data_IF_887336215254
#
_entry.id   IF_887336215254
#
_cell.length_a   1.000
_cell.length_b   1.000
_cell.length_c   1.000
_cell.angle_alpha   90.00
_cell.angle_beta   90.00
_cell.angle_gamma   90.00
#
_symmetry.space_group_name_H-M   'P 1'
#
loop_
_entity.id
_entity.type
_entity.pdbx_description
1 polymer ?
#
# COMPACT_ATOMS: atom_id res chain seq x y z
N UNK A 1 -21.70 14.11 58.87
CA UNK A 1 -21.73 15.01 57.76
C UNK A 1 -21.21 14.76 56.66
N UNK A 2 -21.11 13.61 56.79
CA UNK A 2 -19.29 13.23 55.72
C UNK A 2 -20.16 12.33 54.64
N UNK A 3 -21.11 11.75 55.26
CA UNK A 3 -22.06 10.79 54.30
C UNK A 3 -22.72 11.06 53.20
N UNK A 4 -23.23 12.54 52.93
CA UNK A 4 -24.30 13.34 51.97
C UNK A 4 -23.32 13.40 50.63
N UNK A 5 -22.05 13.57 51.25
CA UNK A 5 -21.27 14.25 50.12
C UNK A 5 -20.17 13.17 49.31
N UNK A 6 -20.20 12.27 50.11
CA UNK A 6 -19.98 10.73 48.86
C UNK A 6 -21.20 10.41 48.48
N UNK A 7 -22.35 10.41 48.30
CA UNK A 7 -23.12 9.72 47.80
C UNK A 7 -23.52 10.58 46.71
N UNK A 8 -23.61 11.94 46.90
CA UNK A 8 -23.43 13.12 45.58
C UNK A 8 -22.65 12.79 44.52
N UNK A 9 -21.27 12.48 44.92
CA UNK A 9 -20.12 11.88 44.06
C UNK A 9 -20.39 10.63 43.05
N UNK A 10 -20.61 9.72 44.16
CA UNK A 10 -20.76 8.55 43.51
C UNK A 10 -22.06 8.77 42.48
N UNK A 11 -23.09 9.90 42.78
CA UNK A 11 -24.07 9.76 41.94
C UNK A 11 -23.95 10.59 40.72
N UNK A 12 -22.92 11.36 40.48
CA UNK A 12 -22.71 12.14 39.61
C UNK A 12 -21.91 11.25 38.68
N UNK A 13 -20.61 10.64 38.97
CA UNK A 13 -19.91 9.69 38.44
C UNK A 13 -20.91 8.90 37.94
N UNK A 14 -21.58 7.97 38.40
CA UNK A 14 -22.68 7.26 37.83
C UNK A 14 -23.17 7.62 36.22
N UNK A 15 -24.36 8.77 37.01
CA UNK A 15 -24.71 9.42 35.67
C UNK A 15 -23.95 9.61 34.47
N UNK A 16 -22.89 10.34 34.73
CA UNK A 16 -21.70 10.48 33.93
C UNK A 16 -21.25 9.04 32.99
N UNK A 17 -21.20 8.40 33.78
CA UNK A 17 -20.95 7.18 32.58
C UNK A 17 -22.09 6.24 32.30
N UNK A 18 -22.88 6.50 32.63
CA UNK A 18 -24.12 5.19 32.36
C UNK A 18 -24.60 5.54 30.95
N UNK A 19 -23.96 6.70 30.35
CA UNK A 19 -24.07 7.30 28.87
C UNK A 19 -23.24 6.69 27.95
N UNK A 20 -22.14 5.85 28.83
CA UNK A 20 -20.85 6.08 28.08
C UNK A 20 -20.65 4.35 27.53
N UNK A 21 -21.06 3.97 26.52
CA UNK A 21 -20.97 2.70 25.71
C UNK A 21 -20.14 2.81 25.17
N UNK A 22 -19.55 1.63 25.82
CA UNK A 22 -18.01 1.34 25.56
C UNK A 22 -17.87 0.56 24.26
N UNK A 23 -17.22 1.27 23.28
CA UNK A 23 -17.06 1.01 21.62
C UNK A 23 -16.24 -0.13 21.80
N UNK A 24 -16.82 -1.20 22.01
CA UNK A 24 -16.20 -2.33 22.42
C UNK A 24 -15.97 -3.29 20.85
N UNK A 25 -16.76 -2.97 19.59
CA UNK A 25 -15.88 -3.42 18.01
C UNK A 25 -14.92 -2.44 18.02
N UNK A 26 -15.13 -0.90 18.77
CA UNK A 26 -13.09 -0.19 17.36
C UNK A 26 -11.95 -0.39 18.66
N UNK A 27 -12.25 -1.14 19.96
CA UNK A 27 -11.48 -1.43 20.83
C UNK A 27 -10.56 -2.55 20.59
N UNK A 28 -11.03 -3.74 19.93
CA UNK A 28 -11.04 -4.87 19.45
C UNK A 28 -10.35 -4.92 17.85
N UNK A 29 -10.76 -4.06 16.80
CA UNK A 29 -10.61 -3.79 16.04
C UNK A 29 -9.16 -3.61 16.15
N UNK A 30 -8.55 -1.84 16.75
CA UNK A 30 -7.37 -1.18 17.15
C UNK A 30 -6.16 -2.43 17.92
N UNK A 31 -7.11 -3.14 18.51
CA UNK A 31 -6.51 -4.26 19.28
C UNK A 31 -5.56 -5.48 18.33
N UNK A 32 -6.26 -5.60 17.46
CA UNK A 32 -5.77 -6.48 16.29
C UNK A 32 -4.93 -6.35 15.37
N UNK A 33 -5.39 -4.56 14.81
CA UNK A 33 -4.26 -4.27 14.22
C UNK A 33 -2.93 -3.90 14.84
N UNK A 34 -3.03 -3.25 16.16
CA UNK A 34 -1.37 -3.13 16.63
C UNK A 34 -0.69 -4.79 16.39
N UNK A 35 -1.67 -5.74 17.44
CA UNK A 35 -1.02 -7.23 17.42
C UNK A 35 -0.51 -7.62 15.92
N UNK A 36 -0.60 -7.35 15.25
CA UNK A 36 -0.39 -8.03 13.84
C UNK A 36 1.13 -7.15 12.99
N UNK A 37 1.23 -5.87 13.67
CA UNK A 37 2.39 -4.95 13.83
C UNK A 37 3.91 -5.10 14.06
N UNK A 38 3.45 -5.82 15.74
CA UNK A 38 4.33 -6.31 16.45
C UNK A 38 5.03 -7.84 16.08
N UNK A 39 4.60 -8.33 15.32
CA UNK A 39 4.21 -9.81 14.40
C UNK A 39 5.08 -9.74 13.31
N UNK A 40 4.70 -8.72 12.57
CA UNK A 40 5.47 -8.75 11.08
C UNK A 40 7.33 -7.83 11.60
N UNK A 41 6.82 -6.49 12.67
CA UNK A 41 8.29 -6.29 12.92
C UNK A 41 9.12 -7.49 13.64
N UNK A 42 8.48 -8.44 13.85
CA UNK A 42 9.65 -9.54 14.94
C UNK A 42 10.33 -10.58 13.70
N UNK A 43 9.33 -10.63 12.88
CA UNK A 43 9.53 -11.51 11.51
C UNK A 43 10.77 -11.18 10.76
N UNK A 44 10.89 -9.81 10.34
CA UNK A 44 11.87 -8.76 9.52
C UNK A 44 13.32 -8.99 10.21
N UNK A 45 13.43 -9.06 11.60
CA UNK A 45 14.23 -9.09 12.48
C UNK A 45 15.28 -10.35 12.67
N UNK A 46 14.56 -11.81 12.03
CA UNK A 46 15.29 -13.14 11.87
C UNK A 46 15.86 -13.68 10.99
N UNK A 47 15.80 -12.91 10.01
CA UNK A 47 16.40 -13.20 8.25
C UNK A 47 17.79 -13.18 8.29
N UNK A 48 18.47 -12.30 9.18
CA UNK A 48 19.97 -11.87 9.34
C UNK A 48 20.63 -12.94 9.88
N UNK A 49 20.60 -14.11 10.15
CA UNK A 49 21.17 -15.22 10.52
C UNK A 49 21.02 -16.53 10.00
N UNK A 50 21.56 -16.86 8.99
CA UNK A 50 22.17 -17.84 8.66
C UNK A 50 21.75 -18.84 7.41
N UNK A 51 22.12 -18.69 6.40
CA UNK A 51 23.10 -20.04 6.15
C UNK A 51 24.30 -19.83 4.75
N UNK A 52 25.41 -19.91 4.96
CA UNK A 52 26.78 -19.90 4.23
C UNK A 52 27.00 -21.47 3.79
N UNK A 53 27.05 -21.16 2.36
CA UNK A 53 27.47 -22.57 1.90
C UNK A 53 26.59 -23.70 1.13
N UNK A 54 26.04 -23.87 0.21
CA UNK A 54 26.86 -25.17 -0.83
C UNK A 54 26.80 -24.79 -2.29
N UNK A 55 27.68 -25.00 -2.85
CA UNK A 55 27.82 -25.30 -4.59
C UNK A 55 28.19 -26.89 -4.28
N UNK A 56 27.46 -27.55 -5.49
CA UNK A 56 28.27 -28.39 -6.41
C UNK A 56 27.05 -28.83 -7.55
N UNK A 57 27.78 -28.52 -8.85
CA UNK A 57 27.53 -29.22 -9.88
C UNK A 57 26.90 -30.58 -9.94
N UNK A 58 25.75 -31.10 -11.15
CA UNK A 58 25.87 -31.81 -12.09
C UNK A 58 24.38 -32.12 -12.80
N UNK A 59 24.70 -32.09 -14.29
CA UNK A 59 23.38 -32.42 -15.18
C UNK A 59 24.32 -33.88 -15.59
N UNK A 60 23.23 -34.42 -16.06
CA UNK A 60 23.05 -35.48 -17.05
C UNK A 60 21.87 -35.41 -17.73
N UNK A 61 21.62 -35.84 -19.45
CA UNK A 61 21.15 -35.71 -20.10
C UNK A 61 20.67 -37.42 -20.30
N UNK A 62 19.67 -37.99 -20.07
CA UNK A 62 19.30 -39.12 -20.86
C UNK A 62 17.90 -38.83 -21.55
N UNK A 63 18.55 -39.72 -22.84
CA UNK A 63 17.54 -39.56 -24.30
C UNK A 63 17.33 -41.40 -23.69
N UNK A 64 16.11 -41.38 -23.76
CA UNK A 64 15.87 -42.84 -23.93
C UNK A 64 14.54 -42.85 -25.02
N UNK A 65 14.62 -43.52 -26.19
CA UNK A 65 13.72 -43.60 -27.40
C UNK A 65 13.17 -45.17 -26.98
N UNK A 66 11.73 -45.41 -26.83
CA UNK A 66 10.90 -46.52 -26.51
C UNK A 66 9.84 -46.69 -27.16
N UNK A 67 9.17 -47.21 -28.20
CA UNK A 67 7.75 -47.18 -28.60
C UNK A 67 7.64 -48.35 -28.03
N UNK A 68 6.41 -48.30 -27.47
CA UNK A 68 5.68 -49.49 -27.67
C UNK A 68 4.02 -49.27 -27.56
N UNK A 69 3.05 -49.53 -28.27
CA UNK A 69 2.11 -49.38 -28.91
C UNK A 69 1.62 -50.82 -27.88
N UNK A 70 0.87 -50.60 -26.60
CA UNK A 70 0.36 -51.19 -25.81
C UNK A 70 -1.13 -51.22 -26.33
N UNK A 71 -2.02 -51.91 -26.54
CA UNK A 71 -3.94 -51.55 -26.76
C UNK A 71 -4.05 -51.73 -25.53
N UNK A 72 -4.07 -50.72 -24.36
CA UNK A 72 -4.92 -50.81 -23.26
C UNK A 72 -6.52 -50.12 -23.54
N UNK A 73 -7.83 -51.02 -22.76
CA UNK A 73 -9.01 -51.18 -22.66
C UNK A 73 -9.08 -49.94 -22.24
N UNK A 74 -9.37 -48.63 -22.79
CA UNK A 74 -10.03 -47.73 -21.98
C UNK A 74 -11.34 -47.64 -21.40
N UNK A 75 -10.94 -47.99 -19.75
CA UNK A 75 -12.12 -48.37 -19.02
C UNK A 75 -12.72 -47.10 -18.81
N UNK A 76 -13.85 -45.96 -19.16
CA UNK A 76 -14.46 -44.88 -18.98
C UNK A 76 -14.20 -44.52 -17.48
N UNK A 77 -13.50 -43.59 -16.95
CA UNK A 77 -13.02 -42.92 -15.45
C UNK A 77 -14.70 -42.46 -15.69
N UNK A 78 -15.31 -42.17 -14.76
CA UNK A 78 -16.40 -41.22 -14.36
C UNK A 78 -15.94 -40.20 -14.50
N UNK A 79 -16.40 -38.84 -15.04
CA UNK A 79 -15.54 -37.42 -14.50
C UNK A 79 -15.78 -36.92 -13.48
N UNK A 80 -14.36 -36.67 -12.77
CA UNK A 80 -14.60 -36.06 -11.12
C UNK A 80 -15.14 -34.82 -11.39
N UNK A 81 -16.04 -34.59 -10.43
CA UNK A 81 -16.55 -33.60 -10.42
C UNK A 81 -15.47 -31.95 -10.18
N UNK A 82 -15.49 -31.29 -11.02
CA UNK A 82 -14.83 -30.32 -11.68
C UNK A 82 -15.47 -29.17 -9.85
N UNK A 83 -14.55 -28.98 -9.25
CA UNK A 83 -14.87 -28.37 -8.11
C UNK A 83 -14.19 -26.94 -8.47
N UNK A 84 -15.53 -26.21 -9.49
CA UNK A 84 -15.60 -24.64 -9.79
C UNK A 84 -15.16 -23.89 -8.29
N UNK A 85 -13.89 -23.29 -8.57
CA UNK A 85 -13.19 -22.31 -7.36
C UNK A 85 -14.66 -21.61 -7.37
N UNK A 86 -15.05 -21.05 -6.21
CA UNK A 86 -15.77 -20.14 -5.78
C UNK A 86 -14.86 -19.32 -5.72
N UNK A 87 -15.02 -17.85 -6.26
CA UNK A 87 -15.13 -16.80 -6.72
C UNK A 87 -14.76 -16.12 -5.63
N UNK A 88 -13.18 -15.98 -4.65
CA UNK A 88 -13.38 -15.30 -3.46
C UNK A 88 -13.96 -14.08 -3.41
N UNK A 89 -14.52 -13.81 -2.39
CA UNK A 89 -15.16 -12.67 -2.14
C UNK A 89 -14.89 -11.21 -2.16
N UNK A 90 -14.73 -10.59 -3.06
CA UNK A 90 -14.29 -9.18 -3.02
C UNK A 90 -14.63 -8.40 -2.19
N UNK A 91 -13.81 -7.77 -1.73
CA UNK A 91 -13.74 -7.02 -0.30
C UNK A 91 -14.70 -5.95 -0.16
N UNK A 92 -15.81 -6.25 0.43
CA UNK A 92 -16.88 -5.39 0.49
C UNK A 92 -16.08 -3.32 0.93
N UNK A 93 -16.18 -2.88 -0.21
CA UNK A 93 -15.45 -1.36 0.15
C UNK A 93 -15.84 -0.99 1.26
N UNK A 94 -15.68 -0.10 2.22
CA UNK A 94 -16.18 0.71 3.24
C UNK A 94 -16.23 1.94 2.12
N UNK A 95 -17.72 1.87 2.42
CA UNK A 95 -17.95 3.39 1.76
C UNK A 95 -17.82 5.03 2.73
N UNK A 96 -16.47 4.91 2.82
CA UNK A 96 -16.03 6.09 3.41
C UNK A 96 -14.59 6.38 2.72
N UNK A 97 -15.63 7.67 1.44
CA UNK A 97 -14.56 8.76 0.68
C UNK A 97 -13.85 9.33 1.84
N UNK A 98 -13.80 9.38 3.05
CA UNK A 98 -13.24 10.54 3.81
C UNK A 98 -11.92 10.53 4.30
N UNK A 99 -11.12 9.31 3.87
CA UNK A 99 -9.36 8.80 3.54
C UNK A 99 -8.79 9.67 2.09
N UNK A 100 -9.62 9.75 1.53
CA UNK A 100 -9.34 10.91 0.15
C UNK A 100 -9.80 12.17 0.47
N UNK A 101 -10.69 12.13 1.37
CA UNK A 101 -10.33 13.46 1.80
C UNK A 101 -9.25 14.02 2.83
N UNK A 102 -8.40 13.56 3.11
CA UNK A 102 -7.54 13.53 3.72
C UNK A 102 -6.49 14.72 3.23
N UNK A 103 -6.26 16.31 4.44
CA UNK A 103 -5.65 17.25 3.66
C UNK A 103 -4.44 16.98 3.66
N UNK A 104 -3.77 18.10 2.76
CA UNK A 104 -2.02 17.80 1.96
C UNK A 104 -1.16 17.93 3.12
N UNK A 105 -1.76 19.02 4.14
CA UNK A 105 -1.05 19.14 5.44
C UNK A 105 -0.72 18.04 6.31
N UNK A 106 -1.64 16.95 6.10
CA UNK A 106 -1.89 15.54 7.25
C UNK A 106 -1.50 14.48 6.48
N UNK A 107 -1.62 14.37 5.02
CA UNK A 107 -0.81 13.30 4.14
C UNK A 107 0.49 13.50 4.40
N UNK A 108 1.14 14.88 4.00
CA UNK A 108 2.54 14.97 4.45
C UNK A 108 3.24 15.16 5.27
N UNK A 109 2.38 15.03 6.89
CA UNK A 109 3.04 15.05 8.08
C UNK A 109 2.97 13.88 8.02
N UNK A 110 1.78 12.55 7.55
CA UNK A 110 2.02 11.27 7.64
C UNK A 110 3.45 10.71 7.20
N UNK A 111 3.39 10.84 5.60
CA UNK A 111 4.62 10.88 4.86
C UNK A 111 5.83 11.27 5.58
N UNK A 112 6.17 12.07 6.25
CA UNK A 112 7.63 12.26 6.70
C UNK A 112 7.79 11.73 8.27
N UNK A 113 6.72 11.22 8.63
CA UNK A 113 7.08 10.40 9.84
C UNK A 113 7.51 8.94 9.50
N UNK A 114 6.83 8.72 8.50
CA UNK A 114 7.13 7.23 7.85
C UNK A 114 9.07 7.25 7.00
N UNK A 115 8.68 8.42 6.60
CA UNK A 115 10.13 8.27 5.94
C UNK A 115 11.29 8.21 6.97
N UNK A 116 12.69 8.09 6.47
CA UNK A 116 13.43 8.14 6.83
C UNK A 116 13.84 9.19 7.44
N UNK A 117 14.70 9.15 8.47
CA UNK A 117 15.47 10.70 9.08
C UNK A 117 16.29 11.22 7.98
N UNK A 118 15.73 12.73 8.20
CA UNK A 118 16.71 13.42 7.42
C UNK A 118 15.58 13.68 5.86
N UNK A 119 14.14 13.26 5.91
CA UNK A 119 13.72 13.22 4.41
C UNK A 119 12.56 14.19 4.98
N UNK A 120 12.39 14.99 4.39
CA UNK A 120 11.33 16.13 4.24
C UNK A 120 10.68 16.37 3.23
N UNK A 121 9.35 17.15 3.21
CA UNK A 121 8.42 17.79 2.18
C UNK A 121 8.16 19.06 2.17
N UNK A 122 8.05 19.65 0.98
CA UNK A 122 8.51 20.68 1.12
C UNK A 122 7.38 21.09 -0.37
N UNK A 123 7.04 22.38 -0.73
CA UNK A 123 6.17 22.82 -2.07
C UNK A 123 4.82 21.65 -1.56
N UNK A 124 3.86 21.11 -0.41
CA UNK A 124 3.46 20.27 -0.05
C UNK A 124 1.87 20.87 -0.83
N UNK A 125 0.59 20.14 -2.00
CA UNK A 125 -0.39 20.60 -1.84
C UNK A 125 -0.66 19.09 -2.75
N UNK A 126 -2.54 19.69 -2.40
CA UNK A 126 -3.24 18.84 -3.41
C UNK A 126 -4.04 19.73 -4.54
N UNK A 127 -3.87 18.28 -6.12
CA UNK A 127 -3.92 19.24 -7.18
C UNK A 127 -5.12 17.87 -7.60
N UNK A 128 -5.81 18.14 -8.20
CA UNK A 128 -6.42 17.33 -9.85
C UNK A 128 -6.54 18.30 -10.24
N UNK A 129 -5.77 19.11 -11.07
CA UNK A 129 -5.95 20.25 -12.00
C UNK A 129 -5.34 20.11 -13.09
N UNK A 130 -4.01 18.81 -13.18
CA UNK A 130 -3.30 19.03 -14.22
C UNK A 130 -3.76 17.66 -15.30
N UNK A 131 -5.29 17.35 -15.26
CA UNK A 131 -5.50 16.41 -16.27
C UNK A 131 -4.89 17.20 -17.50
N UNK A 132 -4.71 15.92 -18.62
CA UNK A 132 -5.01 16.32 -20.25
C UNK A 132 -6.31 17.34 -20.28
N UNK A 133 -6.33 17.47 -21.79
CA UNK A 133 -7.62 18.67 -21.50
C UNK A 133 -9.32 17.46 -22.20
N UNK A 134 -8.50 15.93 -22.41
CA UNK A 134 -9.36 14.77 -22.72
C UNK A 134 -9.53 13.93 -21.77
N UNK A 135 -8.98 14.36 -20.48
CA UNK A 135 -8.88 13.10 -19.57
C UNK A 135 -9.72 12.98 -18.84
N UNK A 136 -10.77 12.05 -18.47
CA UNK A 136 -12.32 12.24 -17.95
C UNK A 136 -12.10 12.68 -16.21
N UNK A 137 -13.00 13.15 -15.92
CA UNK A 137 -13.26 13.20 -14.29
C UNK A 137 -12.75 12.39 -13.51
N UNK A 138 -11.41 12.17 -13.06
CA UNK A 138 -11.09 11.30 -11.93
C UNK A 138 -11.96 11.09 -10.86
N UNK A 139 -12.57 10.17 -10.01
CA UNK A 139 -13.34 10.21 -9.27
C UNK A 139 -12.25 10.33 -7.78
N UNK A 140 -10.68 10.46 -8.20
CA UNK A 140 -10.08 11.07 -7.16
C UNK A 140 -9.88 12.42 -7.05
N UNK A 141 -10.53 12.35 -5.58
CA UNK A 141 -10.41 14.04 -5.26
C UNK A 141 -8.95 14.67 -4.86
N UNK A 142 -8.12 14.24 -4.89
CA UNK A 142 -6.85 14.98 -5.33
C UNK A 142 -5.41 13.47 -5.39
N UNK A 143 -4.61 14.22 -5.31
CA UNK A 143 -2.96 13.72 -5.23
C UNK A 143 -2.11 14.66 -4.30
N UNK A 144 -2.01 13.84 -3.30
CA UNK A 144 -0.58 14.99 -2.62
C UNK A 144 0.72 15.01 -3.82
N UNK A 145 0.99 16.37 -3.75
CA UNK A 145 2.62 16.43 -4.84
C UNK A 145 3.29 17.58 -3.39
N UNK A 146 4.34 16.76 -3.62
CA UNK A 146 5.77 17.69 -2.81
C UNK A 146 6.72 17.61 -3.31
N UNK A 147 7.41 18.82 -2.86
CA UNK A 147 9.08 18.37 -3.20
C UNK A 147 9.54 17.63 -2.31
N UNK A 148 11.22 17.03 -2.70
CA UNK A 148 11.50 15.94 -1.49
C UNK A 148 12.45 16.61 -1.29
N UNK A 149 12.98 16.89 0.16
CA UNK A 149 14.36 17.48 0.68
C UNK A 149 15.14 16.07 1.20
N UNK A 150 16.55 15.42 1.08
CA UNK A 150 17.10 15.15 2.25
C UNK A 150 18.06 16.18 2.81
N UNK A 151 18.24 15.99 3.69
CA UNK A 151 19.41 17.21 4.64
C UNK A 151 19.07 18.84 4.40
N UNK A 152 17.47 18.84 4.32
CA UNK A 152 16.97 20.35 3.71
C UNK A 152 17.63 20.70 2.31
N UNK A 153 18.20 19.79 1.35
CA UNK A 153 18.42 20.37 0.15
C UNK A 153 17.28 18.91 -0.71
N UNK A 154 16.70 19.92 -1.63
CA UNK A 154 15.98 19.53 -2.69
C UNK A 154 16.41 18.83 -3.79
N UNK A 155 15.66 17.22 -3.23
CA UNK A 155 16.55 15.86 -4.11
C UNK A 155 15.76 15.16 -4.91
N UNK A 156 14.26 15.35 -5.29
CA UNK A 156 13.07 15.21 -5.95
C UNK A 156 11.88 16.29 -5.75
N UNK A 157 10.70 15.13 -6.10
CA UNK A 157 9.49 14.96 -6.09
C UNK A 157 8.86 13.69 -5.56
N UNK A 158 7.41 14.13 -4.98
CA UNK A 158 6.87 12.57 -4.45
C UNK A 158 5.32 12.66 -4.85
N UNK A 159 5.02 11.56 -5.16
CA UNK A 159 3.09 11.73 -5.51
C UNK A 159 2.64 10.82 -4.42
N UNK A 160 1.51 11.00 -4.21
CA UNK A 160 0.71 9.82 -3.07
C UNK A 160 -0.79 10.43 -3.47
N UNK A 161 -1.35 9.36 -4.06
CA UNK A 161 -2.55 9.10 -4.46
C UNK A 161 -3.57 7.66 -3.57
N UNK A 162 -4.48 8.20 -3.22
CA UNK A 162 -5.19 7.35 -2.58
C UNK A 162 -6.64 7.11 -3.20
N UNK A 163 -6.67 5.97 -3.74
CA UNK A 163 -7.98 5.66 -4.82
C UNK A 163 -9.11 4.81 -3.93
N UNK A 164 -9.76 5.12 -3.33
CA UNK A 164 -11.30 4.59 -2.82
C UNK A 164 -11.77 3.71 -3.32
N UNK A 165 -11.96 3.40 -4.72
CA UNK A 165 -12.72 2.36 -5.76
C UNK A 165 -12.46 2.55 -7.12
N UNK A 166 -12.97 1.58 -7.65
CA UNK A 166 -12.93 1.34 -9.35
C UNK A 166 -11.44 0.69 -9.66
N UNK A 167 -10.77 0.67 -9.05
CA UNK A 167 -9.29 0.03 -9.45
C UNK A 167 -9.12 -1.25 -10.42
N UNK A 168 -9.00 -1.61 -11.05
CA UNK A 168 -8.26 -3.31 -11.88
C UNK A 168 -7.42 -3.63 -11.43
N UNK A 169 -7.19 -5.03 -11.26
CA UNK A 169 -5.96 -5.77 -11.57
C UNK A 169 -5.08 -5.49 -11.86
N UNK A 170 -5.06 -4.77 -12.96
CA UNK A 170 -4.14 -3.92 -13.82
C UNK A 170 -3.48 -3.07 -13.27
N UNK A 171 -3.66 -2.25 -12.45
CA UNK A 171 -3.58 -1.32 -12.34
C UNK A 171 -2.04 -1.50 -10.98
N UNK A 172 -2.54 -2.80 -10.21
CA UNK A 172 -1.70 -3.39 -9.28
C UNK A 172 -0.94 -4.34 -9.51
N UNK A 173 -1.02 -5.14 -10.52
CA UNK A 173 0.00 -6.20 -10.95
C UNK A 173 1.22 -5.81 -11.95
N UNK A 174 2.27 -6.98 -11.95
CA UNK A 174 2.80 -7.01 -13.14
C UNK A 174 2.97 -7.26 -14.61
N UNK A 175 2.86 -6.75 -15.78
CA UNK A 175 3.54 -5.33 -16.09
C UNK A 175 1.73 -4.39 -15.63
N UNK A 176 0.53 -4.90 -15.79
CA UNK A 176 -0.45 -3.90 -14.84
C UNK A 176 -0.81 -2.94 -16.38
N UNK A 177 -0.96 -2.03 -15.99
CA UNK A 177 -1.08 -0.30 -16.27
C UNK A 177 0.64 -0.12 -16.93
N UNK A 178 1.53 -0.82 -16.40
CA UNK A 178 3.06 0.24 -17.25
C UNK A 178 2.84 -0.12 -18.51
N UNK A 179 2.98 1.08 -19.19
CA UNK A 179 3.59 0.74 -20.53
C UNK A 179 5.26 1.01 -20.69
N UNK A 180 6.34 1.29 -19.77
CA UNK A 180 7.49 1.52 -19.50
C UNK A 180 8.11 1.12 -18.50
N UNK A 181 8.72 -0.03 -17.62
CA UNK A 181 9.14 0.02 -17.11
C UNK A 181 10.78 -0.39 -16.86
N UNK A 182 11.62 -0.56 -15.97
CA UNK A 182 13.21 -1.39 -15.83
C UNK A 182 12.88 -2.40 -15.41
N UNK A 183 12.12 -2.42 -14.08
CA UNK A 183 11.89 -3.47 -13.54
C UNK A 183 10.15 -2.92 -12.19
N UNK A 184 9.36 -4.75 -12.82
CA UNK A 184 8.06 -4.45 -11.88
C UNK A 184 8.31 -5.78 -11.07
N UNK A 185 8.11 -5.85 -9.69
CA UNK A 185 7.67 -6.93 -9.23
C UNK A 185 6.56 -6.83 -8.46
N UNK A 186 6.15 -8.03 -8.24
CA UNK A 186 4.63 -8.16 -7.83
C UNK A 186 4.83 -7.87 -6.05
N UNK A 187 4.33 -7.43 -5.55
CA UNK A 187 3.72 -7.61 -4.01
C UNK A 187 2.87 -8.58 -3.63
N UNK A 188 3.65 -9.58 -3.10
CA UNK A 188 2.43 -10.77 -3.05
C UNK A 188 1.65 -10.63 -1.27
N UNK A 189 0.09 -11.46 -1.33
CA UNK A 189 -0.59 -11.05 -0.17
C UNK A 189 0.09 -12.82 0.47
N UNK A 190 -0.56 -12.98 1.95
CA UNK A 190 -0.45 -14.47 2.41
C UNK A 190 -0.80 -15.57 2.08
N UNK A 191 -1.58 -15.12 1.28
CA UNK A 191 -2.43 -16.22 -0.30
C UNK A 191 -1.58 -16.38 -1.04
N UNK A 192 -0.28 -15.57 -1.23
CA UNK A 192 0.50 -15.55 -2.34
C UNK A 192 -0.06 -14.95 -3.71
N UNK A 193 -1.26 -14.11 -3.51
CA UNK A 193 -2.15 -13.76 -4.55
C UNK A 193 -1.21 -12.17 -4.80
N UNK A 194 -1.18 -11.59 -5.89
CA UNK A 194 -0.88 -9.67 -6.15
C UNK A 194 -1.29 -9.08 -4.95
N UNK A 195 -1.15 -7.89 -3.94
CA UNK A 195 -1.85 -6.96 -3.59
C UNK A 195 -0.67 -5.92 -3.84
N UNK A 196 -0.08 -5.73 -4.52
CA UNK A 196 0.55 -4.88 -5.22
C UNK A 196 1.75 -5.10 -6.13
N UNK A 197 2.06 -3.68 -5.98
CA UNK A 197 3.39 -3.79 -7.12
C UNK A 197 4.54 -3.23 -6.73
N UNK A 198 5.88 -2.98 -6.84
CA UNK A 198 7.33 -2.25 -7.10
C UNK A 198 7.50 -1.89 -8.22
N UNK A 199 7.89 -0.60 -8.78
CA UNK A 199 8.46 -0.58 -10.13
C UNK A 199 9.66 0.50 -10.30
N UNK A 200 10.11 0.10 -11.17
CA UNK A 200 11.29 0.76 -11.45
C UNK A 200 11.05 1.71 -12.72
N UNK A 201 11.33 2.88 -13.16
CA UNK A 201 11.70 3.70 -14.88
C UNK A 201 12.25 4.51 -14.71
N UNK A 202 12.82 4.54 -15.69
CA UNK A 202 14.47 5.30 -16.12
C UNK A 202 13.91 6.26 -17.24
N UNK A 203 13.59 7.63 -17.43
CA UNK A 203 13.52 8.19 -18.57
C UNK A 203 14.28 9.24 -19.17
N UNK A 204 15.10 9.33 -20.02
CA UNK A 204 16.27 10.77 -20.19
C UNK A 204 16.84 11.17 -18.63
N UNK A 205 17.12 10.13 -18.09
CA UNK A 205 17.81 10.48 -16.85
C UNK A 205 17.20 10.82 -15.08
N UNK A 206 15.37 11.07 -15.74
CA UNK A 206 14.64 10.84 -14.45
C UNK A 206 14.34 9.60 -14.18
N UNK A 207 14.68 8.67 -12.92
CA UNK A 207 14.43 7.82 -11.93
C UNK A 207 13.60 8.11 -11.15
N UNK A 208 12.51 7.04 -11.32
CA UNK A 208 11.29 6.97 -10.65
C UNK A 208 11.07 5.51 -10.21
N UNK A 209 11.03 5.87 -8.18
CA UNK A 209 10.20 4.33 -8.13
C UNK A 209 9.06 4.50 -7.35
N UNK A 210 8.60 3.44 -7.96
CA UNK A 210 6.78 3.49 -7.56
C UNK A 210 6.00 2.24 -6.66
N UNK A 211 5.46 2.47 -5.79
CA UNK A 211 4.80 1.68 -4.86
C UNK A 211 2.96 1.34 -5.13
N UNK A 212 2.55 0.55 -5.26
CA UNK A 212 1.30 0.66 -5.38
C UNK A 212 1.00 -0.60 -4.35
N UNK A 213 -0.23 -0.43 -4.01
CA UNK A 213 -0.71 -1.44 -2.86
C UNK A 213 -2.01 -1.45 -2.34
N UNK A 214 -3.09 -2.56 -2.85
CA UNK A 214 -4.18 -2.56 -2.55
C UNK A 214 -4.51 -3.00 -0.69
N UNK A 215 -5.02 -2.53 -0.34
CA UNK A 215 -5.35 -2.42 0.76
C UNK A 215 -7.03 -3.59 1.65
N UNK A 216 -6.92 -3.94 2.57
CA UNK A 216 -8.08 -4.73 3.23
C UNK A 216 -9.26 -4.00 2.96
N UNK A 217 -9.44 -2.65 2.82
CA UNK A 217 -10.85 -2.06 3.15
C UNK A 217 -11.26 -1.72 1.53
N UNK A 218 -10.73 -2.44 0.33
CA UNK A 218 -10.94 -1.90 -0.83
C UNK A 218 -10.13 -0.94 -1.49
N UNK A 219 -9.53 -0.31 -0.65
CA UNK A 219 -9.14 1.17 -1.47
C UNK A 219 -7.34 0.47 -1.71
N UNK A 220 -7.03 1.21 -2.55
CA UNK A 220 -5.75 1.41 -3.31
C UNK A 220 -4.57 2.64 -2.66
N UNK A 221 -3.78 2.73 -2.28
CA UNK A 221 -2.02 3.69 -1.83
C UNK A 221 -1.23 3.51 -2.77
N UNK A 222 -1.15 4.37 -3.71
CA UNK A 222 0.02 4.87 -4.90
C UNK A 222 1.07 5.69 -3.67
N UNK A 223 2.58 5.26 -3.58
CA UNK A 223 3.55 6.45 -4.06
C UNK A 223 4.64 6.23 -4.38
N UNK A 224 4.87 7.59 -5.20
CA UNK A 224 6.31 7.48 -5.63
C UNK A 224 6.92 8.32 -5.80
N UNK A 225 8.12 8.32 -5.47
CA UNK A 225 9.28 9.36 -5.78
C UNK A 225 10.46 9.66 -7.17
N UNK A 226 10.83 10.36 -7.46
CA UNK A 226 11.98 10.57 -8.40
C UNK A 226 13.00 11.73 -8.00
N UNK A 227 13.65 11.62 -8.91
CA UNK A 227 14.98 12.51 -9.10
C UNK A 227 14.94 13.80 -9.02
N UNK A 228 13.47 13.75 -9.84
CA UNK A 228 12.88 14.71 -10.97
C UNK A 228 12.51 16.09 -9.94
N UNK A 229 12.29 17.29 -10.43
CA UNK A 229 11.46 18.53 -9.34
C UNK A 229 10.42 18.98 -10.09
N UNK A 230 9.88 18.51 -11.32
CA UNK A 230 9.00 18.97 -11.85
C UNK A 230 7.71 17.92 -11.47
N UNK A 231 6.70 18.38 -11.59
CA UNK A 231 5.12 17.96 -11.21
C UNK A 231 4.80 16.92 -12.16
N UNK A 232 5.69 16.97 -13.50
CA UNK A 232 4.61 16.25 -14.48
C UNK A 232 6.45 15.43 -14.69
N UNK A 233 6.38 13.71 -14.66
CA UNK A 233 8.08 13.38 -14.59
C UNK A 233 8.30 12.99 -15.60
N UNK A 234 9.63 12.75 -16.51
CA UNK A 234 9.87 12.29 -17.89
C UNK A 234 10.90 13.01 -18.23
N UNK A 235 11.13 12.75 -19.63
CA UNK A 235 12.02 12.95 -20.17
C UNK A 235 12.28 14.92 -20.47
N UNK A 236 13.30 15.16 -20.22
CA UNK A 236 13.27 17.15 -20.16
C UNK A 236 13.03 17.82 -18.75
N UNK A 237 12.92 16.53 -18.09
CA UNK A 237 12.30 17.07 -16.38
C UNK A 237 13.42 16.96 -15.93
N UNK A 238 13.48 18.84 -15.11
CA UNK A 238 14.84 18.97 -14.16
C UNK A 238 14.80 18.03 -13.20
N UNK A 239 16.30 17.43 -13.33
CA UNK A 239 16.86 16.39 -12.43
C UNK A 239 17.60 17.16 -11.11
N UNK A 240 17.08 16.88 -9.65
CA UNK A 240 18.48 17.66 -8.93
C UNK A 240 19.07 16.32 -8.18
N UNK A 241 18.90 14.82 -8.38
CA UNK A 241 19.91 13.98 -7.75
C UNK A 241 20.10 13.41 -8.64
N UNK A 242 21.06 12.17 -8.44
CA UNK A 242 21.47 11.01 -9.51
C UNK A 242 20.26 9.79 -9.77
N UNK A 243 19.61 9.70 -8.39
CA UNK A 243 18.75 8.74 -8.12
C UNK A 243 17.44 9.27 -7.51
N UNK A 244 16.15 8.78 -7.32
CA UNK A 244 14.74 8.89 -6.19
C UNK A 244 15.23 9.08 -5.09
N UNK A 245 14.89 10.13 -4.16
CA UNK A 245 15.39 10.36 -2.79
C UNK A 245 15.23 9.06 -1.78
N UNK A 246 13.95 8.20 -2.29
CA UNK A 246 13.46 7.29 -1.41
C UNK A 246 13.51 5.53 -2.35
N UNK A 247 14.10 5.22 -1.71
CA UNK A 247 14.02 3.64 -2.10
C UNK A 247 12.64 2.62 -2.23
N UNK A 248 12.70 1.74 -3.20
CA UNK A 248 11.21 0.72 -3.27
C UNK A 248 10.68 -0.05 -1.80
N UNK A 249 11.73 -0.20 -0.76
CA UNK A 249 11.51 -0.87 0.29
C UNK A 249 11.14 0.72 1.53
N UNK A 250 11.41 1.75 1.44
CA UNK A 250 10.80 2.58 1.71
C UNK A 250 9.74 3.14 1.59
N UNK A 251 9.45 3.20 0.21
CA UNK A 251 8.19 3.56 -0.05
C UNK A 251 7.18 2.63 0.08
N UNK A 252 7.16 1.32 -0.04
CA UNK A 252 6.67 0.68 0.28
C UNK A 252 6.01 0.53 1.93
N UNK A 253 6.97 0.68 2.99
CA UNK A 253 6.62 0.94 4.19
C UNK A 253 5.64 1.83 4.78
N UNK A 254 5.85 3.41 3.61
CA UNK A 254 4.76 4.38 3.72
C UNK A 254 3.52 3.59 3.05
N UNK A 255 3.74 3.44 2.51
CA UNK A 255 2.17 2.37 1.48
C UNK A 255 1.31 2.12 2.53
N UNK A 256 2.70 0.67 2.84
CA UNK A 256 1.53 -0.23 4.09
C UNK A 256 1.63 0.31 5.25
N UNK A 257 1.38 1.14 5.73
CA UNK A 257 0.47 2.27 6.79
C UNK A 257 -0.66 2.11 7.17
N UNK A 258 -1.49 1.93 8.02
CA UNK A 258 -3.16 1.31 7.85
C UNK A 258 -3.74 2.64 8.35
N UNK A 259 -2.90 3.72 8.70
CA UNK A 259 -4.07 4.93 8.74
C UNK A 259 -3.89 5.69 7.74
N UNK A 260 -3.38 5.12 6.64
CA UNK A 260 -4.10 5.80 5.27
C UNK A 260 -5.40 5.66 5.02
N UNK A 261 -5.65 4.48 5.31
CA UNK A 261 -7.31 3.91 5.03
C UNK A 261 -7.92 3.90 6.26
N UNK A 262 -7.85 4.24 7.65
CA UNK A 262 -8.40 4.47 8.55
C UNK A 262 -8.07 5.99 9.43
N UNK A 263 -8.38 6.75 8.31
CA UNK A 263 -8.16 8.00 8.22
C UNK A 263 -9.62 8.98 8.52
N UNK A 264 -10.07 9.44 9.91
CA UNK A 264 -10.98 10.21 10.54
C UNK A 264 -11.09 11.56 10.11
N UNK A 265 -12.26 12.34 9.33
CA UNK A 265 -11.94 13.47 9.25
C UNK A 265 -12.30 14.14 10.91
N UNK A 266 -11.72 15.12 11.34
CA UNK A 266 -12.24 15.77 12.96
C UNK A 266 -13.66 15.83 12.83
N UNK A 267 -14.52 15.27 14.33
CA UNK A 267 -16.33 15.79 14.38
C UNK A 267 -16.28 16.80 13.78
N UNK A 268 -17.16 17.19 12.81
CA UNK A 268 -17.80 18.28 12.24
C UNK A 268 -16.96 19.22 11.10
N UNK A 269 -16.00 18.34 10.43
CA UNK A 269 -15.58 19.45 9.29
C UNK A 269 -16.23 18.20 7.97
N UNK A 270 -17.62 18.02 8.12
CA UNK A 270 -18.09 17.79 7.10
C UNK A 270 -19.19 19.25 6.49
N UNK A 271 -18.55 19.47 5.74
CA UNK A 271 -19.25 20.71 4.91
C UNK A 271 -20.06 20.36 3.68
#
# INVERSE_FOLDING_TARGET
>A
MTTHHETLVREVLHRATDHLTAPVPSLTATATVRGRRLRRRRRIGTVAGGLCAAALVAVPLVASVGSDSTAGTDVATDPTPSVTPTPAAVPQLVDNDAWASMPAAEMAAHFERLAPDGIGLTDVRLTNEDRAPDEPETKSPGYLVARVTTDGTVTGSANLILYVTGFSDATYTCPGNLTRFDSCTEILGEDGQPIGRRSVTTSGGVVVHEVVEARENGGLVYVAATNATSDKWGWGSPIAAPDAPLTLDQLQAIAEDDAWIGYEPPAGSAG
#
